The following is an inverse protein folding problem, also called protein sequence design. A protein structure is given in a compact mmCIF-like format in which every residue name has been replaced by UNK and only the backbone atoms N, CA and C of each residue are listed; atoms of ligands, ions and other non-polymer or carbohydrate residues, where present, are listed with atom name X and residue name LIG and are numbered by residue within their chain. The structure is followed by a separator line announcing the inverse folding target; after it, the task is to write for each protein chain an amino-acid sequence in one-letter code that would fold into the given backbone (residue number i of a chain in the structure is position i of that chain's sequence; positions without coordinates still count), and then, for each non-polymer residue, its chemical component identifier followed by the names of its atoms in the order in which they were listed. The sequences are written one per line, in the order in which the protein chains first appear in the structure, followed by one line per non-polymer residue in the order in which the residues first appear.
data_IF_592773262793
#
_entry.id   IF_592773262793
#
_cell.length_a   1.000
_cell.length_b   1.000
_cell.length_c   1.000
_cell.angle_alpha   90.00
_cell.angle_beta   90.00
_cell.angle_gamma   90.00
#
_symmetry.space_group_name_H-M   'P 1'
#
loop_
_entity.id
_entity.type
_entity.pdbx_description
1 polymer ?
#
# COMPACT_ATOMS: atom_id res chain seq x y z
N UNK A 1 14.04 -9.78 15.87
CA UNK A 1 13.59 -9.18 13.85
C UNK A 1 14.32 -9.96 13.13
N UNK A 2 13.43 -10.14 12.42
CA UNK A 2 14.32 -11.16 10.63
C UNK A 2 14.43 -9.78 9.80
N UNK A 3 15.26 -10.20 8.74
CA UNK A 3 15.22 -8.68 7.79
C UNK A 3 15.01 -9.94 6.80
N UNK A 4 13.67 -9.93 5.74
CA UNK A 4 13.47 -10.28 4.82
C UNK A 4 13.54 -9.61 3.56
N UNK A 5 14.54 -9.69 2.57
CA UNK A 5 14.40 -9.07 1.20
C UNK A 5 13.78 -9.99 0.57
N UNK A 6 12.61 -9.47 -0.38
CA UNK A 6 11.93 -10.19 -1.55
C UNK A 6 12.37 -9.47 -2.54
N UNK A 7 12.40 -10.77 -3.51
CA UNK A 7 12.64 -10.53 -5.20
C UNK A 7 11.06 -10.70 -5.89
N UNK A 8 10.83 -9.98 -7.15
CA UNK A 8 9.75 -10.38 -7.87
C UNK A 8 9.49 -11.78 -7.92
N UNK A 9 8.10 -12.30 -7.73
CA UNK A 9 7.94 -13.51 -7.91
C UNK A 9 7.89 -14.52 -6.46
N UNK A 10 8.58 -13.97 -5.48
CA UNK A 10 9.02 -14.70 -4.64
C UNK A 10 7.61 -14.23 -3.29
N UNK A 11 7.18 -15.63 -2.08
CA UNK A 11 6.07 -15.25 -1.47
C UNK A 11 6.97 -15.76 -0.18
N UNK A 12 6.20 -14.90 0.93
CA UNK A 12 6.46 -15.40 2.31
C UNK A 12 5.22 -15.28 3.01
N UNK A 13 4.92 -16.47 3.84
CA UNK A 13 3.64 -16.40 5.06
C UNK A 13 4.03 -15.27 5.92
N UNK A 14 2.52 -14.50 5.89
CA UNK A 14 2.60 -13.85 6.84
C UNK A 14 1.80 -14.23 8.43
N UNK A 15 2.18 -14.13 9.38
CA UNK A 15 1.60 -14.80 10.63
C UNK A 15 0.41 -14.00 11.36
N UNK A 16 0.10 -12.89 10.69
CA UNK A 16 -0.86 -11.70 11.30
C UNK A 16 -1.40 -10.76 9.75
N UNK A 17 -2.52 -10.56 10.32
CA UNK A 17 -3.67 -9.70 9.41
C UNK A 17 -3.10 -8.17 9.57
N UNK A 18 -2.28 -7.79 10.38
CA UNK A 18 -2.22 -6.47 10.63
C UNK A 18 -0.78 -6.41 10.47
N UNK A 19 -0.42 -5.11 9.41
CA UNK A 19 0.59 -4.95 8.82
C UNK A 19 0.83 -3.44 8.67
N UNK A 20 2.16 -3.00 8.47
CA UNK A 20 1.95 -1.73 7.60
C UNK A 20 2.93 -1.66 6.36
N UNK A 21 2.57 -1.12 5.98
CA UNK A 21 3.50 -0.81 4.46
C UNK A 21 3.88 0.44 4.12
N UNK A 22 5.01 0.60 4.43
CA UNK A 22 5.92 2.30 4.59
C UNK A 22 6.57 2.15 3.21
N UNK A 23 6.31 3.49 1.98
CA UNK A 23 7.08 3.75 1.37
C UNK A 23 8.28 5.01 1.71
N UNK A 24 9.65 4.86 1.69
CA UNK A 24 10.60 5.91 1.43
C UNK A 24 11.30 6.21 0.26
N UNK A 25 11.74 7.26 0.02
CA UNK A 25 12.54 7.92 -0.66
C UNK A 25 13.03 9.34 -0.16
N UNK A 26 14.18 9.64 -0.78
CA UNK A 26 15.09 10.75 -1.09
C UNK A 26 15.24 11.62 -2.04
N UNK A 27 14.82 10.72 -3.16
CA UNK A 27 14.80 11.98 -4.77
C UNK A 27 13.95 12.62 -4.95
N UNK A 28 13.82 13.88 -5.55
CA UNK A 28 13.48 14.98 -5.74
C UNK A 28 12.19 14.50 -6.75
N UNK A 29 11.21 13.38 -6.41
CA UNK A 29 9.83 13.13 -7.24
C UNK A 29 8.69 12.88 -6.11
N UNK A 30 7.49 12.86 -7.36
CA UNK A 30 6.95 12.68 -5.96
C UNK A 30 6.22 11.52 -5.93
N UNK A 31 6.63 10.21 -5.63
CA UNK A 31 5.87 8.60 -5.37
C UNK A 31 4.78 8.86 -4.74
N UNK A 32 3.65 8.32 -4.75
CA UNK A 32 2.20 7.80 -4.24
C UNK A 32 2.59 6.13 -3.68
N UNK A 33 1.77 5.93 -2.88
CA UNK A 33 1.48 4.35 -2.42
C UNK A 33 -0.20 4.44 -2.36
N UNK A 34 -0.37 3.51 -3.00
CA UNK A 34 -1.88 3.25 -3.22
C UNK A 34 -2.37 1.50 -2.11
N UNK A 35 -2.95 1.19 -2.13
CA UNK A 35 -3.94 -0.20 -1.69
C UNK A 35 -4.97 -0.44 -2.26
N UNK A 36 -5.08 -1.16 -3.35
CA UNK A 36 -5.72 -1.56 -3.86
C UNK A 36 -6.73 -2.42 -3.10
N UNK A 37 -8.06 -2.88 -2.61
CA UNK A 37 -8.74 -3.86 -2.14
C UNK A 37 -10.09 -4.73 -3.03
N UNK A 38 -10.21 -6.29 -2.43
CA UNK A 38 -11.04 -6.51 -2.84
C UNK A 38 -11.95 -7.11 -1.45
N UNK A 39 -13.07 -7.32 -0.96
CA UNK A 39 -13.80 -7.61 -0.41
C UNK A 39 -13.74 -9.18 -0.63
N UNK A 40 -13.96 -10.29 0.78
CA UNK A 40 -14.52 -11.24 0.16
C UNK A 40 -16.02 -11.06 0.04
N UNK A 41 -16.24 -12.56 -0.99
CA UNK A 41 -17.85 -12.47 -1.54
C UNK A 41 -18.52 -13.18 -0.46
N UNK A 42 -18.24 -13.76 0.73
CA UNK A 42 -18.97 -14.52 1.34
C UNK A 42 -18.83 -13.72 2.71
N UNK A 43 -18.67 -12.64 2.57
CA UNK A 43 -19.18 -11.07 3.70
C UNK A 43 -20.59 -11.08 3.50
N UNK A 44 -21.46 -10.63 4.78
CA UNK A 44 -22.42 -10.11 4.74
C UNK A 44 -22.67 -8.86 4.42
N UNK A 45 -23.41 -8.66 3.27
CA UNK A 45 -23.59 -6.95 3.22
C UNK A 45 -23.94 -6.25 4.07
N UNK A 46 -23.44 -4.90 4.62
CA UNK A 46 -23.84 -4.06 5.43
C UNK A 46 -23.92 -2.49 4.69
N UNK A 47 -25.15 -2.08 5.16
CA UNK A 47 -25.38 -0.74 4.82
C UNK A 47 -24.66 0.73 5.57
N UNK A 48 -24.47 1.57 4.95
CA UNK A 48 -24.03 2.49 5.37
C UNK A 48 -25.20 3.46 6.21
N UNK A 49 -24.24 4.13 6.94
CA UNK A 49 -25.19 5.34 7.55
C UNK A 49 -25.40 6.17 6.01
N UNK A 50 -26.53 6.71 6.06
CA UNK A 50 -26.73 7.51 5.08
C UNK A 50 -26.11 7.37 3.97
N UNK A 51 -26.28 6.21 3.35
CA UNK A 51 -24.94 5.56 1.94
C UNK A 51 -23.69 5.70 2.09
N UNK A 52 -23.14 5.85 3.32
CA UNK A 52 -22.07 6.05 3.81
C UNK A 52 -21.28 4.87 4.07
N UNK A 53 -20.25 4.34 4.18
CA UNK A 53 -20.13 3.38 5.00
C UNK A 53 -19.90 1.65 4.91
N UNK A 54 -20.91 1.14 3.34
CA UNK A 54 -21.65 -0.05 3.34
C UNK A 54 -20.71 -0.74 2.64
N UNK A 55 -20.48 -1.61 2.82
CA UNK A 55 -19.99 -3.37 2.39
C UNK A 55 -20.38 -4.18 1.54
N UNK A 56 -20.21 -4.36 0.37
CA UNK A 56 -21.13 -5.15 -0.32
C UNK A 56 -19.88 -6.52 -0.72
N UNK A 57 -20.28 -7.84 -0.86
CA UNK A 57 -19.71 -9.20 -0.94
C UNK A 57 -19.00 -8.49 -2.23
N UNK A 58 -17.12 -8.84 -2.57
CA UNK A 58 -16.78 -8.66 -3.86
C UNK A 58 -16.25 -7.19 -4.14
N UNK A 59 -16.66 -6.53 -3.44
CA UNK A 59 -16.68 -4.68 -3.73
C UNK A 59 -14.89 -4.50 -3.83
N UNK A 60 -14.49 -3.61 -4.51
CA UNK A 60 -13.83 -3.50 -4.98
C UNK A 60 -13.54 -2.20 -4.16
N UNK A 61 -12.37 -1.52 -4.12
CA UNK A 61 -11.57 -0.07 -4.13
C UNK A 61 -10.37 -0.10 -3.95
N UNK A 62 -9.95 1.43 -3.59
CA UNK A 62 -8.66 2.01 -3.18
C UNK A 62 -8.58 3.07 -2.47
N UNK A 63 -7.65 2.88 -1.30
CA UNK A 63 -6.73 3.98 -0.26
C UNK A 63 -5.63 4.53 -0.87
N UNK A 64 -5.59 5.56 -1.08
CA UNK A 64 -4.98 7.03 -1.59
C UNK A 64 -4.83 7.91 -0.75
N UNK A 65 -4.31 9.43 -1.53
CA UNK A 65 -3.86 10.37 -1.30
C UNK A 65 -5.72 11.21 -0.67
N UNK A 66 -6.23 10.82 -1.86
CA UNK A 66 -7.62 11.49 -1.88
C UNK A 66 -8.91 10.77 -0.72
N UNK A 67 -8.44 9.25 -0.87
CA UNK A 67 -9.67 8.37 0.14
C UNK A 67 -8.72 7.98 0.89
N UNK A 68 -7.83 8.45 2.14
CA UNK A 68 -7.03 7.44 3.08
C UNK A 68 -7.43 6.69 4.03
N UNK A 69 -8.83 6.23 3.86
CA UNK A 69 -9.34 5.10 3.93
C UNK A 69 -9.66 5.22 6.35
N UNK A 70 -10.14 3.99 6.30
CA UNK A 70 -10.33 3.77 8.35
C UNK A 70 -9.58 2.64 8.56
N UNK A 71 -9.19 2.87 9.95
CA UNK A 71 -9.14 1.55 10.46
C UNK A 71 -9.84 0.83 11.47
N UNK A 72 -11.09 1.64 11.81
CA UNK A 72 -12.42 1.13 12.53
C UNK A 72 -13.72 0.88 11.90
N UNK A 73 -13.24 0.61 10.40
CA UNK A 73 -15.03 -0.02 9.47
C UNK A 73 -13.74 -0.40 8.42
N UNK A 74 -14.53 -0.88 7.23
CA UNK A 74 -14.02 -1.48 6.15
C UNK A 74 -13.75 -0.28 5.39
N UNK A 75 -12.82 -0.25 4.56
CA UNK A 75 -11.86 -1.47 4.59
C UNK A 75 -11.08 -1.91 5.32
N UNK A 76 -10.76 -1.46 6.67
CA UNK A 76 -9.66 -1.66 7.59
C UNK A 76 -8.16 -1.58 7.35
N UNK A 77 -8.17 -0.42 6.45
CA UNK A 77 -7.32 0.13 5.31
C UNK A 77 -6.67 1.94 5.70
N UNK A 78 -5.94 2.06 5.90
CA UNK A 78 -5.84 3.49 6.13
C UNK A 78 -4.02 4.04 5.59
N UNK A 79 -4.53 5.18 4.63
CA UNK A 79 -3.08 6.21 4.81
C UNK A 79 -2.76 7.31 5.54
N UNK A 80 -1.20 7.59 6.19
CA UNK A 80 -1.46 8.13 7.50
C UNK A 80 -1.39 9.83 7.05
N UNK A 81 -0.64 9.90 5.59
CA UNK A 81 -0.55 11.09 4.75
C UNK A 81 -0.07 10.97 3.75
N UNK A 82 -0.20 11.48 3.11
CA UNK A 82 0.33 12.68 1.70
C UNK A 82 1.88 13.42 2.20
N UNK A 83 2.86 12.26 1.19
CA UNK A 83 4.06 13.24 1.47
C UNK A 83 4.34 13.32 0.21
N UNK A 84 4.41 14.58 -0.56
CA UNK A 84 4.59 15.27 -1.86
C UNK A 84 6.09 14.99 -2.05
N UNK A 85 6.68 16.19 -3.07
CA UNK A 85 8.21 16.50 -3.55
C UNK A 85 8.23 17.09 -2.56
N UNK A 86 9.89 17.12 -1.91
CA UNK A 86 10.78 17.82 -0.70
C UNK A 86 9.99 18.08 0.38
N UNK A 87 9.22 17.53 0.52
CA UNK A 87 8.98 17.00 2.26
C UNK A 87 9.97 17.04 3.50
N UNK A 88 10.35 17.16 4.64
CA UNK A 88 10.97 17.86 5.48
C UNK A 88 12.22 16.80 5.02
N UNK A 89 13.60 17.44 4.52
CA UNK A 89 14.94 17.14 5.21
C UNK A 89 15.02 16.65 4.12
N UNK A 90 14.73 15.73 2.81
CA UNK A 90 14.92 14.93 1.42
C UNK A 90 14.24 13.21 2.09
N UNK A 91 13.62 13.57 2.77
CA UNK A 91 13.11 12.05 3.34
C UNK A 91 11.40 12.10 3.54
N UNK A 92 11.55 11.46 2.52
CA UNK A 92 9.61 11.41 1.86
C UNK A 92 9.16 10.37 2.27
N UNK A 93 8.07 10.01 3.36
CA UNK A 93 7.81 8.79 4.04
C UNK A 93 6.04 8.82 4.06
N UNK A 94 5.31 7.28 3.24
CA UNK A 94 4.02 7.48 3.23
C UNK A 94 3.73 5.84 3.48
N UNK A 95 2.54 5.64 4.46
CA UNK A 95 2.55 4.45 5.22
C UNK A 95 1.02 4.17 5.30
N UNK A 96 0.96 2.98 4.65
CA UNK A 96 -0.51 2.18 4.70
C UNK A 96 -0.42 1.45 5.87
N UNK A 97 -1.28 1.51 6.52
CA UNK A 97 -1.94 0.31 7.84
C UNK A 97 -3.24 -0.20 7.50
N UNK A 98 -2.64 -1.69 7.46
CA UNK A 98 -3.85 -2.40 7.47
C UNK A 98 -4.34 -2.86 8.70
N UNK A 99 -5.39 -2.85 9.39
CA UNK A 99 -5.82 -3.30 10.67
C UNK A 99 -6.40 -4.70 10.66
N UNK A 100 -6.88 -5.28 9.41
CA UNK A 100 -7.80 -6.74 9.18
C UNK A 100 -7.81 -6.85 8.06
N UNK A 101 -7.65 -8.17 8.08
CA UNK A 101 -7.89 -9.03 6.25
C UNK A 101 -9.04 -9.57 6.08
N UNK A 102 -9.42 -9.89 7.60
CA UNK A 102 -11.36 -10.75 7.43
C UNK A 102 -11.41 -10.64 6.85
N UNK A 103 -12.16 -9.48 6.53
CA UNK A 103 -13.06 -8.92 5.14
C UNK A 103 -12.70 -9.21 3.85
N UNK A 104 -11.60 -9.35 3.73
CA UNK A 104 -10.28 -8.92 2.24
C UNK A 104 -10.13 -9.86 1.75
N UNK A 105 -9.98 -10.50 0.54
CA UNK A 105 -9.59 -11.20 -0.15
C UNK A 105 -8.60 -11.38 -0.85
N UNK A 106 -7.72 -10.23 -1.10
CA UNK A 106 -6.98 -9.51 -1.82
C UNK A 106 -6.54 -7.63 -1.67
N UNK A 107 -4.88 -7.59 -1.08
CA UNK A 107 -4.82 -6.40 -0.95
C UNK A 107 -3.54 -6.27 -1.88
N UNK A 108 -3.96 -5.35 -2.81
CA UNK A 108 -2.54 -4.84 -3.56
C UNK A 108 -1.46 -3.44 -2.95
N UNK A 109 -0.48 -3.13 -2.88
CA UNK A 109 0.15 -2.53 -2.21
C UNK A 109 0.93 -2.02 -4.29
N UNK A 110 0.59 -1.05 -4.38
CA UNK A 110 1.26 -0.10 -5.52
C UNK A 110 1.71 1.24 -5.52
N UNK A 111 2.90 1.25 -5.90
CA UNK A 111 3.24 3.13 -6.03
C UNK A 111 3.08 3.52 -7.41
N UNK A 112 2.87 4.45 -7.47
CA UNK A 112 2.71 5.19 -8.91
C UNK A 112 3.89 6.39 -8.69
N UNK A 113 4.56 6.48 -9.60
CA UNK A 113 4.93 7.72 -10.14
C UNK A 113 4.35 9.43 -10.67
N UNK A 114 4.09 9.94 -9.79
CA UNK A 114 2.71 11.30 -10.34
C UNK A 114 3.19 12.32 -11.03
N UNK A 115 4.35 12.56 -11.12
CA UNK A 115 5.01 14.11 -11.26
C UNK A 115 5.98 13.87 -12.19
N UNK A 116 6.49 12.67 -13.07
CA UNK A 116 7.30 12.58 -13.73
C UNK A 116 6.38 11.30 -15.24
N UNK A 117 6.06 11.51 -16.10
CA UNK A 117 5.38 10.64 -17.61
C UNK A 117 6.40 9.70 -17.85
N UNK A 118 7.54 10.30 -17.97
CA UNK A 118 8.28 8.82 -18.96
C UNK A 118 9.42 8.88 -17.79
N UNK A 119 9.76 7.96 -17.32
CA UNK A 119 10.41 7.41 -15.91
C UNK A 119 10.78 6.13 -15.72
N UNK A 120 11.67 5.21 -14.87
CA UNK A 120 11.49 4.15 -14.58
C UNK A 120 11.38 4.25 -12.57
N UNK A 121 11.54 3.21 -12.04
CA UNK A 121 11.50 3.35 -10.81
C UNK A 121 12.94 3.62 -9.96
N UNK A 122 13.91 2.38 -11.11
CA UNK A 122 15.47 2.53 -10.69
C UNK A 122 16.04 3.55 -10.90
N UNK A 123 15.58 5.05 -11.47
CA UNK A 123 16.00 6.01 -11.70
C UNK A 123 15.98 6.63 -9.84
N UNK A 124 14.92 6.07 -8.97
CA UNK A 124 15.02 6.84 -7.88
C UNK A 124 15.70 5.48 -6.50
N UNK A 125 15.78 6.33 -5.35
CA UNK A 125 15.60 5.65 -4.50
C UNK A 125 14.58 4.69 -3.60
N UNK A 126 13.64 4.77 -3.82
CA UNK A 126 12.39 4.46 -3.35
C UNK A 126 12.39 2.70 -2.65
N UNK A 127 11.86 2.68 -1.58
CA UNK A 127 11.73 1.50 -1.58
C UNK A 127 10.29 1.19 -0.61
N UNK A 128 9.93 -0.18 -0.91
CA UNK A 128 8.38 -0.34 0.57
C UNK A 128 9.43 -1.10 1.24
N UNK A 129 9.02 -0.71 3.32
CA UNK A 129 8.94 -2.08 3.69
C UNK A 129 7.57 -2.36 4.19
N UNK A 130 7.32 -3.41 4.74
CA UNK A 130 6.17 -3.99 5.17
C UNK A 130 6.45 -4.56 6.93
N UNK A 131 6.41 -3.90 7.45
CA UNK A 131 6.22 -4.87 9.08
C UNK A 131 5.42 -5.62 9.49
N UNK A 132 5.54 -6.65 9.90
CA UNK A 132 4.55 -8.00 9.78
C UNK A 132 4.77 -8.24 11.61
N UNK A 133 4.03 -8.20 12.39
CA UNK A 133 4.62 -8.18 13.85
C UNK A 133 6.04 -7.74 14.41
N UNK A 134 6.90 -8.55 14.37
CA UNK A 134 8.52 -8.41 14.54
C UNK A 134 9.37 -8.64 13.24
N UNK A 135 8.82 -8.65 12.03
CA UNK A 135 9.28 -9.10 10.61
C UNK A 135 9.61 -7.69 9.50
N UNK A 136 10.33 -7.35 9.56
CA UNK A 136 10.85 -6.47 8.53
C UNK A 136 10.68 -7.14 6.96
N UNK A 137 10.48 -7.00 6.39
CA UNK A 137 10.34 -7.31 4.90
C UNK A 137 10.45 -6.02 3.75
N UNK A 138 11.43 -6.16 2.98
CA UNK A 138 11.92 -5.01 2.18
C UNK A 138 12.11 -5.12 1.16
N UNK A 139 11.42 -4.38 0.14
CA UNK A 139 10.96 -4.53 -1.52
C UNK A 139 11.62 -3.26 -1.75
N UNK A 140 12.81 -2.98 -2.28
CA UNK A 140 13.54 -2.24 -3.40
C UNK A 140 12.52 -2.14 -4.67
N UNK A 141 12.76 -0.68 -4.94
CA UNK A 141 11.59 -0.25 -5.83
C UNK A 141 13.22 -0.05 -7.33
N UNK A 142 13.06 -1.52 -8.10
CA UNK A 142 14.16 -1.64 -9.11
C UNK A 142 13.96 -1.26 -10.35
N UNK A 143 12.58 -1.36 -10.85
CA UNK A 143 11.94 -1.53 -12.02
C UNK A 143 12.76 -1.11 -13.14
N UNK A 144 13.53 -1.30 -14.57
CA UNK A 144 13.90 -0.44 -15.27
C UNK A 144 13.19 -0.04 -16.51
N UNK A 145 11.77 -0.67 -16.44
CA UNK A 145 11.07 -0.03 -17.59
C UNK A 145 9.97 1.10 -17.46
N UNK A 146 9.89 1.34 -18.58
CA UNK A 146 9.15 3.06 -18.56
C UNK A 146 7.86 2.69 -17.87
N UNK A 147 7.82 2.61 -16.82
CA UNK A 147 6.57 2.43 -16.04
C UNK A 147 6.01 3.49 -14.97
N UNK A 148 4.81 4.46 -15.07
CA UNK A 148 4.66 4.63 -13.56
C UNK A 148 4.13 4.50 -12.57
N UNK A 149 4.02 2.86 -12.80
CA UNK A 149 3.26 2.13 -11.83
C UNK A 149 3.93 0.26 -11.15
N UNK A 150 3.92 0.70 -10.17
CA UNK A 150 4.38 -0.69 -9.77
C UNK A 150 3.82 -1.52 -9.05
N UNK A 151 3.78 -2.89 -8.49
CA UNK A 151 3.11 -3.58 -8.29
C UNK A 151 3.78 -4.18 -6.95
N UNK A 152 4.34 -3.78 -5.98
CA UNK A 152 5.03 -4.08 -4.81
C UNK A 152 4.83 -5.47 -4.34
N UNK A 153 3.26 -5.42 -3.61
CA UNK A 153 2.94 -6.82 -2.94
C UNK A 153 1.45 -7.35 -3.18
N UNK A 154 1.35 -8.53 -3.02
CA UNK A 154 -0.04 -8.99 -2.99
C UNK A 154 -0.07 -9.78 -1.79
N UNK A 155 -1.12 -9.49 -1.34
CA UNK A 155 -1.61 -9.89 0.23
C UNK A 155 -2.97 -10.62 0.48
#
# INVERSE_FOLDING_TARGET
MSKIVLNKGETVHIPTSNLLATLSWTASVDLDIYAFYRAKRNIKPRRGLFGIGGVEPGQEGKIYFIDNGSLKRFPWIHLDRDAGVGDVGGQNKETIHIASLDELEHVLIAINIFDKPHTNFASYDGKVTLKVGEDLIEVPLVATDNCRWCVVAHI
#
